data_IF_221908052100
#
_entry.id   IF_221908052100
#
_cell.length_a   1.000
_cell.length_b   1.000
_cell.length_c   1.000
_cell.angle_alpha   90.00
_cell.angle_beta   90.00
_cell.angle_gamma   90.00
#
_symmetry.space_group_name_H-M   'P 1'
#
loop_
_entity.id
_entity.type
_entity.pdbx_description
1 polymer ?
#
# COMPACT_ATOMS: atom_id res chain seq x y z
N UNK A 1 -4.82 -6.04 3.55
CA UNK A 1 -5.84 -5.47 4.29
C UNK A 1 -6.62 -4.42 3.60
N UNK A 2 -6.65 -3.73 2.51
CA UNK A 2 -7.20 -2.69 1.52
C UNK A 2 -8.40 -3.64 1.12
N UNK A 3 -8.13 -4.71 0.42
CA UNK A 3 -8.96 -5.75 -0.33
C UNK A 3 -9.91 -6.40 0.52
N UNK A 4 -9.42 -6.75 1.92
CA UNK A 4 -10.49 -7.44 2.89
C UNK A 4 -11.55 -6.46 3.38
N UNK A 5 -11.33 -4.97 3.63
CA UNK A 5 -12.05 -3.68 3.71
C UNK A 5 -13.20 -3.42 2.82
N UNK A 6 -12.62 -3.85 1.73
CA UNK A 6 -13.31 -3.74 0.48
C UNK A 6 -14.14 -4.65 0.57
N UNK A 7 -14.02 -6.10 0.55
CA UNK A 7 -14.77 -6.85 0.52
C UNK A 7 -15.85 -7.42 1.67
N UNK A 8 -15.65 -6.86 2.71
CA UNK A 8 -16.72 -6.49 3.76
C UNK A 8 -16.93 -5.58 3.48
N UNK A 9 -17.03 -4.20 3.17
CA UNK A 9 -18.26 -3.29 2.39
C UNK A 9 -18.97 -3.43 1.70
N UNK A 10 -18.51 -4.47 0.90
CA UNK A 10 -19.31 -5.17 -0.07
C UNK A 10 -20.51 -5.72 -0.08
N UNK A 11 -19.80 -7.19 0.88
CA UNK A 11 -21.02 -7.77 1.81
C UNK A 11 -21.92 -7.00 2.80
N UNK A 12 -21.77 -5.47 3.16
CA UNK A 12 -22.85 -4.79 3.97
C UNK A 12 -23.82 -4.54 2.87
N UNK A 13 -23.25 -3.87 1.56
CA UNK A 13 -24.30 -3.62 0.82
C UNK A 13 -24.69 -4.22 -0.46
N UNK A 14 -24.27 -5.49 -0.56
CA UNK A 14 -24.51 -6.33 -1.16
C UNK A 14 -24.61 -7.94 -0.60
N UNK A 15 -25.70 -8.06 0.07
CA UNK A 15 -25.64 -9.43 1.23
C UNK A 15 -25.55 -10.97 0.48
N UNK A 16 -26.63 -10.61 -0.64
CA UNK A 16 -26.68 -11.46 -2.02
C UNK A 16 -25.32 -12.14 -2.79
N UNK A 17 -24.48 -11.24 -3.01
CA UNK A 17 -23.34 -11.03 -3.86
C UNK A 17 -22.18 -12.38 -2.88
N UNK A 18 -21.61 -13.20 -4.24
CA UNK A 18 -20.59 -14.15 -4.04
C UNK A 18 -19.61 -13.61 -4.22
N UNK A 19 -18.53 -13.38 -2.98
CA UNK A 19 -17.37 -12.56 -3.05
C UNK A 19 -16.23 -13.58 -2.68
N UNK A 20 -15.79 -13.63 -3.29
CA UNK A 20 -14.00 -14.07 -3.43
C UNK A 20 -13.14 -13.37 -3.73
N UNK A 21 -11.70 -14.11 -2.96
CA UNK A 21 -10.90 -12.67 -2.61
C UNK A 21 -9.62 -13.71 -2.82
N UNK A 22 -9.11 -13.42 -4.17
CA UNK A 22 -7.39 -14.05 -4.27
C UNK A 22 -6.23 -13.37 -3.86
N UNK A 23 -5.33 -14.69 -3.10
CA UNK A 23 -4.30 -13.59 -2.55
C UNK A 23 -3.37 -14.90 -2.58
N UNK A 24 -2.15 -14.15 -2.53
CA UNK A 24 -1.05 -14.91 -2.42
C UNK A 24 -0.67 -14.61 -0.97
N UNK A 25 -0.31 -13.81 -0.32
CA UNK A 25 0.25 -13.69 0.91
C UNK A 25 -1.04 -12.30 1.49
N UNK A 26 -1.44 -12.57 2.88
CA UNK A 26 -2.22 -12.25 3.43
C UNK A 26 -0.87 -11.60 4.48
N UNK A 27 -1.11 -9.99 4.99
CA UNK A 27 -0.30 -9.59 5.49
C UNK A 27 -0.94 -8.27 6.60
N UNK A 28 -1.19 -8.66 7.42
CA UNK A 28 -1.99 -7.66 8.55
C UNK A 28 -0.84 -7.61 9.52
N UNK A 29 0.18 -7.01 9.41
CA UNK A 29 1.12 -6.05 10.64
C UNK A 29 0.83 -5.52 11.57
N UNK A 30 -0.60 -4.80 11.24
CA UNK A 30 -0.90 -3.73 12.38
C UNK A 30 -1.75 -4.06 13.07
N UNK A 31 -1.71 -3.19 13.79
CA UNK A 31 -2.76 -3.25 15.10
C UNK A 31 -3.77 -3.55 15.28
N UNK A 32 -4.53 -4.47 15.76
CA UNK A 32 -5.64 -4.72 15.52
C UNK A 32 -6.50 -5.37 13.79
N UNK A 33 -5.42 -5.72 13.02
CA UNK A 33 -5.39 -5.72 11.77
C UNK A 33 -5.28 -7.48 11.49
N UNK A 34 -5.17 -8.46 12.53
CA UNK A 34 -5.30 -9.66 12.15
C UNK A 34 -6.60 -10.01 12.92
N UNK A 35 -6.88 -9.30 14.21
CA UNK A 35 -8.46 -9.09 14.32
C UNK A 35 -9.37 -9.42 13.63
N UNK A 36 -9.19 -8.02 12.82
CA UNK A 36 -10.29 -7.24 11.55
C UNK A 36 -10.31 -8.68 10.84
N UNK A 37 -9.26 -8.92 10.28
CA UNK A 37 -8.91 -10.35 8.99
C UNK A 37 -9.80 -11.50 9.53
N UNK A 38 -9.43 -11.68 10.76
CA UNK A 38 -10.52 -12.92 11.52
C UNK A 38 -12.14 -12.58 11.51
N UNK A 39 -12.57 -11.28 12.14
CA UNK A 39 -13.36 -11.34 11.53
C UNK A 39 -14.11 -11.49 10.46
N UNK A 40 -13.38 -10.23 9.40
CA UNK A 40 -14.18 -10.86 7.95
C UNK A 40 -14.19 -11.60 7.59
N UNK A 41 -13.14 -13.09 7.76
CA UNK A 41 -13.45 -14.37 7.28
C UNK A 41 -14.77 -14.79 7.67
N UNK A 42 -15.33 -14.60 8.84
CA UNK A 42 -16.91 -14.93 8.96
C UNK A 42 -17.92 -14.19 8.47
N UNK A 43 -17.63 -13.29 7.44
CA UNK A 43 -18.70 -12.48 6.95
C UNK A 43 -19.06 -13.46 5.31
N UNK A 44 -18.79 -14.85 4.88
CA UNK A 44 -19.18 -15.56 3.99
C UNK A 44 -18.59 -14.80 2.97
N UNK A 45 -17.22 -14.30 2.79
CA UNK A 45 -16.12 -14.27 1.96
C UNK A 45 -15.68 -15.42 1.92
N UNK A 46 -15.31 -15.83 0.34
CA UNK A 46 -14.19 -16.77 0.22
C UNK A 46 -13.10 -16.22 0.18
N UNK A 47 -11.74 -16.97 0.97
CA UNK A 47 -10.50 -15.95 0.64
C UNK A 47 -9.59 -17.70 0.38
N UNK A 48 -9.34 -17.09 -1.10
CA UNK A 48 -8.47 -18.68 -1.98
C UNK A 48 -7.15 -18.44 -1.88
N UNK A 49 -6.09 -18.96 -1.60
CA UNK A 49 -5.09 -18.61 -1.86
C UNK A 49 -4.40 -19.52 -3.20
N UNK A 50 -4.08 -18.05 -4.25
CA UNK A 50 -4.03 -18.60 -5.46
C UNK A 50 -3.49 -17.29 -6.02
N UNK A 51 -3.04 -17.87 -7.43
CA UNK A 51 -2.40 -16.81 -8.56
C UNK A 51 -2.77 -16.50 -9.97
N UNK A 52 -3.52 -15.94 -10.20
CA UNK A 52 -4.63 -15.77 -11.35
C UNK A 52 -3.85 -15.74 -12.32
N UNK A 53 -3.49 -16.89 -13.24
CA UNK A 53 -2.86 -17.20 -14.22
C UNK A 53 -3.29 -16.18 -15.64
N UNK A 54 -4.84 -16.11 -16.23
CA UNK A 54 -5.51 -15.43 -17.04
C UNK A 54 -6.78 -15.08 -16.40
N UNK A 55 -6.98 -13.89 -17.38
CA UNK A 55 -8.74 -13.55 -17.02
C UNK A 55 -9.01 -12.92 -17.86
N UNK A 56 -9.97 -13.29 -19.38
CA UNK A 56 -11.22 -13.22 -19.99
C UNK A 56 -12.14 -13.23 -19.80
N UNK A 57 -12.47 -12.73 -20.95
CA UNK A 57 -14.28 -12.45 -21.40
C UNK A 57 -14.68 -14.04 -22.27
N UNK A 58 -16.18 -14.45 -21.21
CA UNK A 58 -16.61 -15.46 -22.27
C UNK A 58 -18.00 -15.72 -22.01
N UNK A 59 -19.20 -15.33 -22.68
CA UNK A 59 -20.74 -15.30 -22.56
C UNK A 59 -20.67 -14.02 -21.90
N UNK A 60 -20.15 -12.97 -21.63
CA UNK A 60 -20.85 -11.65 -21.09
C UNK A 60 -20.46 -11.79 -19.87
N UNK A 61 -19.56 -12.84 -18.92
CA UNK A 61 -19.23 -12.83 -17.70
C UNK A 61 -17.82 -13.05 -17.67
N UNK A 62 -16.93 -12.05 -16.90
CA UNK A 62 -15.47 -12.38 -16.53
C UNK A 62 -14.98 -14.07 -16.02
N UNK A 63 -14.07 -14.64 -16.75
CA UNK A 63 -13.48 -15.83 -16.12
C UNK A 63 -11.66 -15.34 -15.80
N UNK A 64 -11.96 -16.25 -14.35
CA UNK A 64 -10.76 -16.08 -14.11
C UNK A 64 -10.06 -17.24 -13.85
N UNK A 65 -9.17 -17.53 -14.49
CA UNK A 65 -8.28 -19.00 -14.07
C UNK A 65 -6.89 -18.99 -13.00
N UNK A 66 -7.10 -20.03 -12.25
CA UNK A 66 -5.53 -20.09 -11.60
C UNK A 66 -5.19 -21.51 -11.29
N UNK A 67 -4.82 -21.43 -9.79
CA UNK A 67 -4.11 -22.37 -9.15
C UNK A 67 -4.55 -22.35 -8.02
N UNK A 68 -5.19 -22.99 -7.30
CA UNK A 68 -5.35 -23.37 -5.82
C UNK A 68 -3.88 -23.57 -5.12
N UNK A 69 -3.03 -22.53 -4.58
CA UNK A 69 -1.71 -23.09 -4.46
C UNK A 69 -1.60 -24.12 -2.62
N UNK A 70 -3.02 -24.18 -1.87
CA UNK A 70 -3.22 -24.88 -0.76
C UNK A 70 -3.52 -26.11 -1.55
N UNK A 71 -4.59 -26.39 -2.42
CA UNK A 71 -4.55 -27.70 -3.29
C UNK A 71 -3.60 -28.33 -4.02
N UNK A 72 -2.92 -27.72 -4.39
CA UNK A 72 -2.43 -27.93 -6.05
C UNK A 72 -3.50 -28.09 -7.09
N UNK A 73 -4.35 -27.65 -7.13
CA UNK A 73 -5.46 -27.78 -7.94
C UNK A 73 -5.76 -26.37 -8.68
N UNK A 74 -6.03 -26.93 -10.40
CA UNK A 74 -6.57 -25.47 -11.32
C UNK A 74 -8.09 -25.23 -10.70
N UNK A 75 -8.29 -24.44 -10.97
CA UNK A 75 -9.62 -23.51 -10.89
C UNK A 75 -10.39 -22.53 -12.06
N UNK A 76 -11.40 -22.65 -12.12
CA UNK A 76 -11.99 -21.57 -13.09
C UNK A 76 -13.22 -20.78 -12.46
N UNK A 77 -13.49 -19.55 -12.19
CA UNK A 77 -14.25 -18.50 -11.34
C UNK A 77 -14.94 -17.82 -12.86
N UNK A 78 -15.78 -17.69 -12.76
CA UNK A 78 -17.10 -16.56 -13.32
C UNK A 78 -17.30 -15.77 -12.38
N UNK A 79 -17.47 -14.61 -12.83
CA UNK A 79 -17.64 -13.57 -12.34
C UNK A 79 -18.32 -12.54 -13.21
N UNK A 80 -19.37 -11.31 -12.37
CA UNK A 80 -19.52 -10.60 -13.42
C UNK A 80 -18.82 -9.46 -13.19
N UNK A 81 -18.01 -9.23 -12.31
CA UNK A 81 -16.52 -8.00 -11.80
C UNK A 81 -15.76 -8.58 -11.42
N UNK A 82 -14.52 -8.42 -12.19
CA UNK A 82 -13.66 -8.77 -11.27
C UNK A 82 -12.56 -7.71 -11.10
N UNK A 83 -12.04 -6.88 -9.65
CA UNK A 83 -11.17 -5.86 -9.17
C UNK A 83 -10.09 -6.36 -8.94
N UNK A 84 -8.96 -5.93 -9.77
CA UNK A 84 -7.74 -5.66 -9.59
C UNK A 84 -7.04 -5.06 -8.31
N UNK A 85 -6.55 -5.67 -7.65
CA UNK A 85 -5.59 -4.87 -6.23
C UNK A 85 -4.59 -4.87 -6.63
N UNK A 86 -4.22 -4.19 -7.38
CA UNK A 86 -2.69 -3.43 -7.94
C UNK A 86 -2.40 -2.94 -6.72
N UNK A 87 -1.09 -3.51 -6.51
CA UNK A 87 -0.38 -2.23 -5.72
C UNK A 87 0.04 -0.90 -5.86
N UNK A 88 0.83 0.18 -5.13
CA UNK A 88 1.26 1.26 -5.32
C UNK A 88 2.55 1.31 -5.95
N UNK A 89 2.94 2.03 -6.82
CA UNK A 89 4.16 1.77 -7.69
C UNK A 89 4.54 3.76 -7.83
N UNK A 90 5.90 3.96 -7.67
CA UNK A 90 6.08 5.26 -7.89
C UNK A 90 6.26 5.43 -9.25
N UNK A 91 6.04 7.20 -9.32
CA UNK A 91 5.73 7.95 -10.65
C UNK A 91 6.82 7.91 -11.33
N UNK A 92 6.84 7.35 -13.01
CA UNK A 92 7.88 7.67 -13.63
C UNK A 92 8.61 8.74 -13.30
N UNK A 93 7.99 9.97 -13.34
CA UNK A 93 8.16 11.60 -13.17
C UNK A 93 8.83 11.62 -12.07
N UNK A 94 8.85 11.33 -10.81
CA UNK A 94 9.94 11.28 -10.09
C UNK A 94 11.43 10.85 -10.35
N UNK A 95 11.90 10.73 -11.18
CA UNK A 95 13.14 10.28 -11.94
C UNK A 95 13.69 11.62 -12.10
N UNK A 96 13.28 13.18 -12.91
CA UNK A 96 13.62 14.26 -12.81
C UNK A 96 13.60 14.38 -11.40
N UNK A 97 12.32 14.93 -10.37
CA UNK A 97 12.58 15.12 -9.05
C UNK A 97 14.48 14.83 -8.43
N UNK A 98 14.20 13.16 -8.65
CA UNK A 98 15.83 12.51 -7.95
C UNK A 98 16.75 13.30 -8.73
N UNK A 99 16.73 13.61 -10.11
CA UNK A 99 18.37 14.27 -10.52
C UNK A 99 18.04 16.02 -9.73
N UNK A 100 17.31 16.41 -10.03
CA UNK A 100 17.34 17.78 -9.81
C UNK A 100 17.39 18.31 -8.15
N UNK A 101 16.83 17.11 -7.61
CA UNK A 101 17.10 17.63 -5.80
C UNK A 101 18.44 16.64 -5.17
N UNK A 102 18.84 15.77 -6.17
CA UNK A 102 19.99 14.84 -5.93
C UNK A 102 19.61 14.04 -4.42
N UNK A 103 18.25 13.37 -4.79
CA UNK A 103 17.70 12.49 -4.09
C UNK A 103 18.11 10.82 -4.37
N UNK A 104 18.13 10.17 -3.38
CA UNK A 104 18.49 8.84 -3.57
C UNK A 104 17.44 8.22 -3.66
N UNK A 105 17.13 6.81 -4.54
CA UNK A 105 16.26 5.92 -4.23
C UNK A 105 16.61 4.57 -3.72
N UNK A 106 15.68 4.01 -3.19
CA UNK A 106 15.74 2.88 -2.96
C UNK A 106 15.57 1.63 -4.60
N UNK A 107 15.53 0.83 -3.68
CA UNK A 107 15.56 -0.25 -4.98
C UNK A 107 14.35 -0.57 -5.93
N UNK A 108 13.15 -0.28 -4.86
CA UNK A 108 11.74 -0.42 -5.50
C UNK A 108 11.36 0.87 -6.15
N UNK A 109 12.36 1.70 -5.77
CA UNK A 109 12.13 3.38 -6.76
C UNK A 109 11.35 4.08 -6.02
N UNK A 110 10.89 4.04 -4.86
CA UNK A 110 10.50 5.25 -3.90
C UNK A 110 11.79 5.62 -3.69
N UNK A 111 11.33 7.00 -2.77
CA UNK A 111 12.26 7.92 -2.59
C UNK A 111 13.30 7.35 -1.19
N UNK A 112 14.58 6.89 -1.12
CA UNK A 112 15.02 6.43 0.70
C UNK A 112 15.44 7.52 1.36
N UNK A 113 15.28 7.30 2.21
CA UNK A 113 15.32 7.85 3.75
C UNK A 113 16.73 7.94 3.72
N UNK A 114 17.63 8.98 4.51
CA UNK A 114 18.65 8.94 4.90
C UNK A 114 19.41 7.56 5.95
N UNK A 115 20.09 7.11 6.24
CA UNK A 115 20.93 6.12 6.60
C UNK A 115 20.25 6.50 8.51
N UNK A 116 19.83 5.42 8.92
CA UNK A 116 19.63 5.58 10.46
C UNK A 116 18.13 5.50 11.04
N UNK A 117 18.19 6.28 12.25
CA UNK A 117 16.35 6.02 12.74
C UNK A 117 15.64 7.03 12.51
N UNK A 118 15.64 7.90 11.42
CA UNK A 118 14.90 8.91 11.22
C UNK A 118 13.63 8.58 9.55
N UNK A 119 12.68 8.22 9.81
CA UNK A 119 12.15 7.85 9.00
C UNK A 119 11.44 8.80 7.50
N UNK A 120 11.88 10.42 7.92
CA UNK A 120 11.11 11.41 7.29
C UNK A 120 12.29 12.23 6.57
N UNK A 121 14.00 11.62 7.14
CA UNK A 121 14.83 12.70 6.39
C UNK A 121 15.39 11.92 5.49
N UNK A 122 16.35 12.86 4.30
CA UNK A 122 17.04 12.34 3.21
C UNK A 122 18.07 12.59 3.44
N UNK A 123 19.14 12.12 2.62
CA UNK A 123 20.34 12.63 2.26
C UNK A 123 20.48 14.11 2.00
N UNK A 124 19.80 14.95 1.61
CA UNK A 124 19.55 16.35 1.37
C UNK A 124 19.15 17.20 2.82
N UNK A 125 19.79 18.15 2.85
CA UNK A 125 19.73 19.04 4.09
C UNK A 125 18.60 19.43 3.60
N UNK A 126 17.46 19.63 4.53
CA UNK A 126 16.19 20.63 4.66
C UNK A 126 15.43 20.00 3.20
N UNK A 127 15.75 18.74 3.09
CA UNK A 127 14.61 17.48 2.25
C UNK A 127 13.92 16.60 2.80
N UNK A 128 12.36 16.62 3.63
CA UNK A 128 11.92 15.55 3.93
C UNK A 128 11.10 15.00 3.57
N UNK A 129 10.81 14.03 3.66
CA UNK A 129 9.56 12.82 3.29
C UNK A 129 8.74 12.39 4.04
N UNK A 130 7.22 12.47 2.68
CA UNK A 130 5.63 12.32 3.73
C UNK A 130 5.37 11.59 2.92
N UNK A 131 4.70 10.37 3.59
CA UNK A 131 3.66 9.62 2.40
C UNK A 131 4.12 8.55 1.82
N UNK A 132 2.67 8.48 0.73
CA UNK A 132 3.66 7.09 -0.65
C UNK A 132 4.46 7.45 -1.55
N UNK A 133 5.08 8.92 -1.07
CA UNK A 133 6.33 8.76 -1.64
C UNK A 133 7.83 7.52 -1.62
N UNK A 134 7.90 7.69 -0.15
CA UNK A 134 9.00 7.03 0.30
C UNK A 134 8.73 5.67 0.00
N UNK A 135 7.30 4.74 0.11
CA UNK A 135 6.85 3.33 0.42
C UNK A 135 5.09 3.62 0.74
N UNK A 136 4.46 2.33 0.02
CA UNK A 136 3.46 2.30 0.42
C UNK A 136 3.00 2.35 1.62
N UNK A 137 2.10 3.18 2.07
CA UNK A 137 1.20 3.12 3.11
C UNK A 137 -0.36 3.24 3.48
N UNK A 138 -0.79 3.33 4.71
CA UNK A 138 -2.19 3.97 4.98
C UNK A 138 -1.96 4.89 5.37
N UNK A 139 -3.23 5.62 5.53
CA UNK A 139 -3.89 7.00 6.11
C UNK A 139 -2.96 7.00 7.18
N UNK A 140 -3.60 6.19 8.23
CA UNK A 140 -2.81 6.91 9.70
C UNK A 140 -1.66 7.04 9.58
N UNK A 141 -0.15 6.04 9.01
CA UNK A 141 1.02 6.15 8.66
C UNK A 141 1.59 7.61 7.78
N UNK A 142 0.74 7.46 6.99
CA UNK A 142 0.81 8.78 6.45
C UNK A 142 0.68 10.36 6.90
N UNK A 143 -0.21 10.45 8.01
CA UNK A 143 -0.24 11.54 8.97
C UNK A 143 0.41 11.63 9.61
N UNK A 144 1.00 10.59 10.44
CA UNK A 144 2.02 10.29 11.70
C UNK A 144 3.33 10.64 10.66
N UNK A 145 3.46 10.38 9.19
CA UNK A 145 4.83 10.73 8.53
C UNK A 145 4.86 12.13 8.38
N UNK A 146 3.53 12.43 7.81
CA UNK A 146 3.86 14.14 7.89
C UNK A 146 4.23 14.64 8.88
N UNK A 147 3.26 14.66 10.19
CA UNK A 147 3.54 15.03 11.71
C UNK A 147 4.94 15.53 11.73
N UNK A 148 5.40 13.96 11.55
CA UNK A 148 7.11 14.10 11.92
C UNK A 148 8.18 14.80 11.04
N UNK A 149 8.07 14.90 9.12
CA UNK A 149 8.15 15.52 8.56
C UNK A 149 8.12 17.28 8.84
N UNK A 150 6.87 17.55 9.33
CA UNK A 150 6.88 19.42 9.58
C UNK A 150 7.38 19.39 11.10
N UNK A 151 7.80 18.54 12.12
CA UNK A 151 8.45 18.73 13.43
C UNK A 151 10.15 18.83 13.23
N UNK A 152 10.28 18.47 12.17
CA UNK A 152 11.74 18.00 11.71
C UNK A 152 12.29 19.61 11.07
N UNK A 153 11.38 19.92 10.06
CA UNK A 153 11.45 21.33 9.34
C UNK A 153 11.41 22.15 10.34
N UNK A 154 10.32 22.32 11.68
CA UNK A 154 10.02 23.36 12.36
C UNK A 154 11.62 23.33 12.94
N UNK A 155 12.04 22.31 13.72
CA UNK A 155 13.31 22.25 14.11
C UNK A 155 14.71 23.06 13.46
N UNK A 156 14.42 22.61 12.06
CA UNK A 156 15.50 23.25 11.08
C UNK A 156 15.55 24.40 11.15
N UNK A 157 14.48 25.00 10.75
CA UNK A 157 14.12 26.50 11.18
C UNK A 157 14.62 27.00 12.04
N UNK A 158 14.36 27.17 13.33
CA UNK A 158 14.47 27.56 14.64
C UNK A 158 15.80 27.05 14.84
N UNK A 159 16.74 26.35 14.14
CA UNK A 159 18.23 26.33 14.66
C UNK A 159 18.71 27.49 13.93
N UNK A 160 18.28 27.56 12.41
CA UNK A 160 18.91 28.62 11.61
C UNK A 160 18.35 29.84 12.40
N UNK A 161 17.67 30.01 12.48
CA UNK A 161 17.18 31.17 13.51
C UNK A 161 17.95 31.69 14.89
N UNK A 162 18.72 31.27 15.37
CA UNK A 162 19.56 31.14 16.34
C UNK A 162 21.03 31.66 15.80
N UNK A 163 21.36 30.96 14.89
CA UNK A 163 22.79 31.24 13.48
C UNK A 163 22.31 32.87 13.45
N UNK A 164 21.20 33.62 13.34
CA UNK A 164 21.74 34.47 12.94
C UNK A 164 21.04 35.71 13.71
N UNK A 165 21.19 35.45 15.04
CA UNK A 165 20.84 36.01 15.78
C UNK A 165 22.07 36.96 17.01
N UNK A 166 23.37 36.17 16.17
CA UNK A 166 24.54 36.61 17.16
C UNK A 166 25.06 37.38 15.91
N UNK A 167 25.04 38.70 15.30
CA UNK A 167 25.76 40.12 14.93
C UNK A 167 25.08 41.26 15.59
#
# INVERSE_FOLDING_TARGET
>A
MSSAKQAYLLREKLPEARLTVLYMDMRAFGKGFEEFYERVQRERILYRRANPSEIYQRNGKVVVKGEDTLLGEPFEIEADLVVLAAGLTPRKENECLTSILGLKRSPDRFYAEAPGLDPVTTDVEGIFLAGCCQSPKDIPDTVAQASGAASLACTLLAKGRKKGVVE
#
